data_IF_498807525446
#
_entry.id   IF_498807525446
#
_cell.length_a   1.000
_cell.length_b   1.000
_cell.length_c   1.000
_cell.angle_alpha   90.00
_cell.angle_beta   90.00
_cell.angle_gamma   90.00
#
_symmetry.space_group_name_H-M   'P 1'
#
loop_
_entity.id
_entity.type
_entity.pdbx_description
1 polymer ?
#
# COMPACT_ATOMS: atom_id res chain seq x y z
N UNK A 1 -23.95 -13.47 -1.55
CA UNK A 1 -23.09 -12.53 -2.11
C UNK A 1 -21.80 -12.74 -1.31
N UNK A 2 -20.54 -13.21 -0.83
CA UNK A 2 -19.69 -13.36 -0.18
C UNK A 2 -18.85 -11.85 -0.23
N UNK A 3 -18.50 -10.79 0.83
CA UNK A 3 -17.88 -10.02 0.67
C UNK A 3 -16.44 -10.47 0.15
N UNK A 4 -16.15 -9.46 -0.77
CA UNK A 4 -14.47 -9.35 -1.41
C UNK A 4 -13.46 -8.94 -0.31
N UNK A 5 -12.61 -10.28 -0.68
CA UNK A 5 -11.29 -9.79 0.79
C UNK A 5 -10.40 -8.70 -0.01
N UNK A 6 -9.64 -7.43 0.98
CA UNK A 6 -9.52 -6.87 0.62
C UNK A 6 -7.99 -6.98 1.20
N UNK A 7 -6.97 -6.84 -0.30
CA UNK A 7 -5.64 -6.91 0.35
C UNK A 7 -4.45 -5.32 -0.17
N UNK A 8 -3.93 -4.36 0.81
CA UNK A 8 -3.01 -3.96 0.81
C UNK A 8 -1.41 -3.74 0.38
N UNK A 9 -1.03 -3.07 -0.80
CA UNK A 9 0.38 -3.40 -1.29
C UNK A 9 1.03 -1.86 -0.59
N UNK A 10 2.15 -2.37 0.41
CA UNK A 10 2.38 -1.07 0.84
C UNK A 10 4.23 -0.67 0.15
N UNK A 11 4.16 0.27 -0.41
CA UNK A 11 5.49 0.71 -1.09
C UNK A 11 5.88 1.84 -0.77
N UNK A 12 6.91 2.36 -1.02
CA UNK A 12 8.11 3.77 -1.12
C UNK A 12 7.32 4.53 -1.83
N UNK A 13 7.40 4.42 -2.55
CA UNK A 13 6.74 5.20 -4.05
C UNK A 13 6.64 4.07 -5.56
N UNK A 14 6.11 4.67 -6.04
CA UNK A 14 6.18 3.94 -7.48
C UNK A 14 7.05 4.30 -8.71
N UNK A 15 8.41 4.63 -8.53
CA UNK A 15 9.24 5.23 -9.33
C UNK A 15 9.86 3.72 -10.03
N UNK A 16 10.65 4.44 -10.91
CA UNK A 16 11.10 3.21 -11.64
C UNK A 16 11.77 2.33 -10.78
N UNK A 17 11.72 1.18 -11.29
CA UNK A 17 12.20 0.16 -10.11
C UNK A 17 11.42 -1.67 -10.56
N UNK A 18 12.54 -1.99 -10.51
CA UNK A 18 11.91 -4.01 -10.25
C UNK A 18 10.91 -4.12 -9.22
N UNK A 19 10.99 -3.56 -8.05
CA UNK A 19 10.16 -3.48 -6.85
C UNK A 19 9.04 -3.14 -6.96
N UNK A 20 8.68 -1.66 -7.57
CA UNK A 20 7.54 -1.05 -7.99
C UNK A 20 6.83 -1.67 -9.13
N UNK A 21 7.61 -1.82 -10.25
CA UNK A 21 6.97 -2.98 -11.55
C UNK A 21 6.20 -3.80 -10.56
N UNK A 22 6.91 -4.95 -9.95
CA UNK A 22 6.07 -6.05 -9.48
C UNK A 22 4.79 -5.68 -8.92
N UNK A 23 4.76 -4.48 -7.98
CA UNK A 23 3.68 -4.43 -7.15
C UNK A 23 2.25 -3.73 -8.23
N UNK A 24 3.04 -3.12 -9.37
CA UNK A 24 1.98 -3.13 -10.45
C UNK A 24 1.55 -4.00 -11.14
N UNK A 25 2.35 -4.69 -10.93
CA UNK A 25 1.82 -5.81 -11.75
C UNK A 25 0.78 -6.93 -10.89
N UNK A 26 1.06 -6.91 -9.69
CA UNK A 26 0.20 -7.58 -8.54
C UNK A 26 -0.98 -7.44 -8.29
N UNK A 27 -0.87 -5.87 -8.28
CA UNK A 27 -1.97 -5.14 -7.94
C UNK A 27 -3.22 -4.93 -9.20
N UNK A 28 -2.55 -5.32 -10.49
CA UNK A 28 -3.21 -5.27 -11.86
C UNK A 28 -3.81 -6.85 -12.07
N UNK A 29 -3.04 -7.56 -12.01
CA UNK A 29 -3.43 -8.72 -11.97
C UNK A 29 -4.32 -9.93 -10.57
N UNK A 30 -4.52 -9.31 -9.73
CA UNK A 30 -5.01 -9.79 -8.89
C UNK A 30 -6.35 -10.09 -9.12
N UNK A 31 -7.03 -11.40 -8.60
CA UNK A 31 -8.20 -12.22 -8.81
C UNK A 31 -9.46 -10.69 -8.13
N UNK A 32 -9.84 -9.99 -9.14
CA UNK A 32 -10.65 -9.42 -9.09
C UNK A 32 -12.07 -9.84 -8.40
N UNK A 33 -12.60 -11.17 -8.57
CA UNK A 33 -13.63 -12.13 -8.31
C UNK A 33 -13.63 -12.02 -6.35
N UNK A 34 -12.40 -12.44 -6.02
CA UNK A 34 -12.37 -13.08 -4.72
C UNK A 34 -11.73 -11.61 -3.84
N UNK A 35 -11.12 -10.44 -4.49
CA UNK A 35 -10.14 -10.06 -4.17
C UNK A 35 -10.33 -8.36 -4.46
N UNK A 36 -10.46 -7.27 -3.42
CA UNK A 36 -10.09 -6.14 -4.02
C UNK A 36 -8.33 -5.29 -3.28
N UNK A 37 -7.50 -5.40 -4.66
CA UNK A 37 -6.35 -4.73 -4.21
C UNK A 37 -6.46 -3.29 -4.23
N UNK A 38 -5.77 -2.47 -3.27
CA UNK A 38 -5.39 -1.35 -2.98
C UNK A 38 -3.80 -1.24 -2.85
N UNK A 39 -3.16 -0.06 -3.22
CA UNK A 39 -1.89 -0.07 -2.87
C UNK A 39 -1.73 1.25 -2.49
N UNK A 40 -0.64 1.66 -1.28
CA UNK A 40 -0.35 2.87 -1.10
C UNK A 40 1.29 2.94 -0.89
N UNK A 41 1.52 4.12 -1.46
CA UNK A 41 2.83 4.87 -1.26
C UNK A 41 2.72 5.69 -0.24
N UNK A 42 4.46 5.50 0.62
CA UNK A 42 4.52 6.23 1.91
C UNK A 42 4.98 7.30 1.68
N UNK A 43 6.00 7.75 0.97
CA UNK A 43 6.23 9.04 0.16
C UNK A 43 5.83 9.50 -0.54
N UNK A 44 5.83 9.36 -1.78
CA UNK A 44 5.09 9.98 -3.30
C UNK A 44 4.53 8.78 -4.24
N UNK A 45 3.93 9.24 -5.06
CA UNK A 45 3.07 8.59 -6.21
C UNK A 45 3.99 8.34 -7.20
N UNK A 46 5.22 8.65 -7.55
CA UNK A 46 5.87 8.10 -8.52
C UNK A 46 5.62 8.04 -10.12
N UNK A 47 6.39 8.22 -11.44
CA UNK A 47 6.46 8.11 -12.26
C UNK A 47 5.43 6.63 -12.85
N UNK A 48 6.28 5.28 -12.12
CA UNK A 48 4.90 4.41 -13.02
C UNK A 48 3.82 4.35 -12.26
N UNK A 49 3.37 4.93 -11.62
CA UNK A 49 1.87 4.89 -11.00
C UNK A 49 0.88 5.04 -12.25
N UNK A 50 1.06 5.58 -13.55
CA UNK A 50 -0.16 5.73 -14.26
C UNK A 50 -0.16 4.19 -15.18
N UNK A 51 0.66 3.33 -14.68
CA UNK A 51 0.72 1.80 -15.10
C UNK A 51 -0.27 1.14 -13.95
N UNK A 52 -0.61 1.89 -12.83
CA UNK A 52 -1.53 0.98 -12.27
C UNK A 52 -2.80 1.48 -12.88
N UNK A 53 -3.76 0.61 -12.87
CA UNK A 53 -5.32 0.33 -13.68
C UNK A 53 -5.96 0.97 -12.37
N UNK A 54 -6.91 1.86 -12.83
CA UNK A 54 -7.85 2.84 -12.45
C UNK A 54 -8.52 2.17 -11.81
N UNK A 55 -8.98 1.01 -11.76
CA UNK A 55 -9.88 0.36 -10.91
C UNK A 55 -8.75 0.20 -9.53
N UNK A 56 -7.92 0.15 -9.52
CA UNK A 56 -7.15 -0.07 -8.12
C UNK A 56 -6.78 1.28 -7.36
N UNK A 57 -7.36 1.59 -5.97
CA UNK A 57 -7.25 2.58 -5.69
C UNK A 57 -5.60 2.62 -4.51
N UNK A 58 -5.03 4.01 -5.07
CA UNK A 58 -3.92 4.19 -5.10
C UNK A 58 -3.73 5.15 -3.76
N UNK A 59 -3.43 5.21 -2.78
CA UNK A 59 -3.25 5.93 -1.24
C UNK A 59 -2.18 6.68 -1.39
N UNK A 60 -2.10 7.96 -0.34
CA UNK A 60 -0.61 8.39 -0.64
C UNK A 60 -0.61 9.10 0.55
N UNK A 61 0.77 8.91 1.66
CA UNK A 61 0.57 8.92 2.62
C UNK A 61 1.76 10.24 2.95
N UNK A 62 2.39 10.68 1.99
CA UNK A 62 2.94 11.79 1.85
C UNK A 62 4.23 11.74 3.50
N UNK A 63 4.47 10.70 3.02
CA UNK A 63 5.77 10.69 4.62
C UNK A 63 6.60 11.89 4.34
N UNK A 64 7.10 12.50 5.32
CA UNK A 64 7.90 13.87 5.50
C UNK A 64 9.42 13.00 5.72
N UNK A 65 10.63 13.77 5.16
CA UNK A 65 11.57 12.99 5.69
C UNK A 65 12.30 13.27 6.94
N UNK A 66 13.07 12.27 7.36
CA UNK A 66 13.37 11.76 8.74
C UNK A 66 12.29 10.91 9.56
N UNK A 67 12.53 11.27 10.48
CA UNK A 67 11.23 10.66 11.42
C UNK A 67 10.08 11.42 11.77
N UNK A 68 9.15 10.64 11.32
CA UNK A 68 7.82 11.32 11.06
C UNK A 68 6.58 10.42 11.95
N UNK A 69 6.65 10.42 13.29
CA UNK A 69 5.74 10.21 14.04
C UNK A 69 4.41 10.78 13.77
N UNK A 70 3.90 11.35 12.87
CA UNK A 70 2.42 11.04 12.07
C UNK A 70 2.17 10.43 11.28
N UNK A 71 3.12 9.78 10.43
CA UNK A 71 2.70 8.79 9.63
C UNK A 71 1.94 7.44 10.55
N UNK A 72 2.60 6.85 11.88
CA UNK A 72 1.89 5.73 12.47
C UNK A 72 0.94 6.00 12.45
N UNK A 73 0.10 7.53 12.79
CA UNK A 73 -1.60 7.42 13.10
C UNK A 73 -2.29 7.62 11.74
N UNK A 74 -1.01 8.18 10.55
CA UNK A 74 -1.94 7.70 8.86
C UNK A 74 -1.92 6.43 8.51
N UNK A 75 -1.19 5.69 9.02
CA UNK A 75 -1.13 4.33 8.57
C UNK A 75 -2.27 3.62 9.44
N UNK A 76 -2.45 3.97 10.59
CA UNK A 76 -3.34 3.02 11.60
C UNK A 76 -4.87 3.78 11.18
N UNK A 77 -4.60 5.08 10.73
CA UNK A 77 -6.32 5.38 9.65
C UNK A 77 -6.51 4.68 8.72
N UNK A 78 -5.60 4.16 7.49
CA UNK A 78 -5.77 3.87 6.46
C UNK A 78 -6.06 2.58 6.43
N UNK A 79 -5.42 1.52 7.73
CA UNK A 79 -5.67 0.39 7.46
C UNK A 79 -6.91 0.34 8.54
N UNK A 80 -7.63 0.91 9.05
CA UNK A 80 -8.64 1.52 9.74
C UNK A 80 -9.54 1.51 8.66
N UNK A 81 -9.76 2.60 8.19
CA UNK A 81 -10.38 2.59 6.68
C UNK A 81 -10.38 1.54 5.65
N UNK A 82 -9.77 1.28 5.54
CA UNK A 82 -9.47 0.00 4.19
C UNK A 82 -10.32 -1.46 4.75
N UNK A 83 -10.00 -1.63 5.90
CA UNK A 83 -9.82 -3.13 6.81
C UNK A 83 -9.52 -4.03 5.57
N UNK A 84 -8.04 -3.94 5.62
CA UNK A 84 -7.39 -4.94 5.03
C UNK A 84 -7.56 -6.17 4.82
N UNK A 85 -7.54 -7.49 4.51
CA UNK A 85 -7.35 -9.20 5.38
C UNK A 85 -6.20 -9.36 5.45
N UNK A 86 -4.93 -8.94 4.21
CA UNK A 86 -3.68 -8.94 4.53
C UNK A 86 -3.18 -7.87 3.67
N UNK A 87 -2.06 -7.38 4.68
CA UNK A 87 -1.10 -6.06 4.14
C UNK A 87 0.33 -6.93 3.44
N UNK A 88 1.01 -6.64 2.17
CA UNK A 88 2.11 -7.26 1.82
C UNK A 88 3.17 -6.16 1.78
N UNK A 89 4.44 -5.87 2.35
CA UNK A 89 4.77 -4.44 2.27
C UNK A 89 5.85 -4.93 1.40
N UNK A 90 6.64 -4.35 0.55
CA UNK A 90 8.04 -4.28 -0.48
C UNK A 90 8.60 -2.63 0.15
N UNK A 91 9.89 -3.69 0.14
CA UNK A 91 11.60 -2.89 0.33
C UNK A 91 10.74 -1.97 2.11
N UNK A 92 12.43 -2.05 2.27
CA UNK A 92 12.51 -1.63 3.49
C UNK A 92 11.87 -0.55 4.07
N UNK A 93 11.73 0.84 3.45
CA UNK A 93 10.82 2.18 3.85
C UNK A 93 9.41 1.54 4.59
N UNK A 94 8.74 0.66 3.42
CA UNK A 94 7.69 0.62 3.81
C UNK A 94 7.43 -1.02 4.90
N UNK A 95 8.27 -1.56 4.64
CA UNK A 95 8.44 -2.89 6.06
C UNK A 95 8.39 -2.01 7.36
N UNK A 96 9.44 -1.56 7.54
CA UNK A 96 9.92 -0.77 8.43
C UNK A 96 8.80 -0.13 9.56
N UNK A 97 7.65 1.41 8.39
CA UNK A 97 6.75 1.81 9.09
C UNK A 97 5.81 1.28 9.15
N UNK A 98 5.03 0.25 8.82
CA UNK A 98 4.17 -0.15 8.25
C UNK A 98 3.94 -1.18 9.45
N UNK A 99 5.28 -1.90 9.71
CA UNK A 99 5.17 -3.00 11.13
C UNK A 99 5.09 -2.41 12.16
N UNK A 100 6.05 -0.69 12.49
CA UNK A 100 5.96 -0.04 13.94
C UNK A 100 4.31 0.65 13.86
N UNK A 101 3.78 1.17 12.85
CA UNK A 101 2.40 1.34 12.72
C UNK A 101 1.59 0.56 13.61
N UNK A 102 1.88 -0.87 13.09
CA UNK A 102 0.38 -1.91 13.04
C UNK A 102 0.99 -3.18 14.25
N UNK A 103 1.95 -2.61 15.27
CA UNK A 103 2.37 -3.39 16.19
C UNK A 103 1.38 -3.83 17.03
N UNK A 104 0.71 -5.11 17.00
CA UNK A 104 0.11 -5.40 18.26
C UNK A 104 -1.27 -5.23 17.51
N UNK A 105 -1.40 -5.11 16.23
CA UNK A 105 -2.61 -4.47 15.79
C UNK A 105 -3.01 -5.51 14.21
N UNK A 106 -2.63 -6.37 13.81
CA UNK A 106 -2.74 -7.36 13.02
C UNK A 106 -2.58 -8.69 13.09
#
# INVERSE_FOLDING_TARGET
>A
MVAKKKVLFAIGSLTMGGAERLVIELANRFDRTAWEPHVVCLMFKGEQANLLSDRVPLHLLNKKPGFDYGLLKRIQQLVADIQPAVINTHLWTANTWMRAALRGRV
#
